data_IF_019730642195
#
_entry.id   IF_019730642195
#
_cell.length_a   1.000
_cell.length_b   1.000
_cell.length_c   1.000
_cell.angle_alpha   90.00
_cell.angle_beta   90.00
_cell.angle_gamma   90.00
#
_symmetry.space_group_name_H-M   'P 1'
#
loop_
_entity.id
_entity.type
_entity.pdbx_description
1 polymer ?
#
# COMPACT_ATOMS: atom_id res chain seq x y z
N UNK A 1 -41.37 -22.31 -58.23
CA UNK A 1 -41.70 -21.11 -57.45
C UNK A 1 -40.44 -22.00 -55.93
N UNK A 2 -39.40 -21.32 -56.28
CA UNK A 2 -38.43 -21.59 -55.21
C UNK A 2 -38.70 -20.65 -53.93
N UNK A 3 -39.16 -21.16 -52.96
CA UNK A 3 -39.17 -20.29 -51.58
C UNK A 3 -37.80 -20.58 -50.93
N UNK A 4 -36.96 -19.59 -50.52
CA UNK A 4 -36.02 -18.75 -49.92
C UNK A 4 -36.50 -18.71 -48.62
N UNK A 5 -35.98 -19.94 -47.60
CA UNK A 5 -36.00 -19.87 -46.21
C UNK A 5 -35.09 -18.76 -46.05
N UNK A 6 -35.50 -18.07 -45.01
CA UNK A 6 -34.75 -16.88 -44.46
C UNK A 6 -34.17 -17.55 -43.05
N UNK A 7 -32.68 -17.39 -43.39
CA UNK A 7 -31.54 -18.13 -42.38
C UNK A 7 -31.62 -16.75 -41.30
N UNK A 8 -32.38 -17.18 -39.89
CA UNK A 8 -32.25 -15.70 -39.19
C UNK A 8 -30.84 -16.05 -38.24
N UNK A 9 -30.07 -15.30 -38.10
CA UNK A 9 -28.37 -16.00 -37.32
C UNK A 9 -28.89 -15.22 -35.98
N UNK A 10 -29.07 -16.28 -34.98
CA UNK A 10 -29.56 -15.40 -33.64
C UNK A 10 -27.76 -15.20 -33.15
N UNK A 11 -26.94 -14.16 -33.24
CA UNK A 11 -26.17 -13.65 -32.11
C UNK A 11 -26.55 -13.78 -31.06
N UNK A 12 -26.04 -14.77 -30.38
CA UNK A 12 -25.93 -14.57 -29.14
C UNK A 12 -24.76 -13.75 -28.65
N UNK A 13 -24.55 -12.29 -28.77
CA UNK A 13 -23.75 -11.99 -27.66
C UNK A 13 -24.24 -12.30 -26.37
N UNK A 14 -22.67 -13.06 -26.19
CA UNK A 14 -21.93 -13.23 -25.02
C UNK A 14 -21.43 -12.04 -24.69
N UNK A 15 -22.36 -10.93 -23.60
CA UNK A 15 -21.43 -10.15 -22.78
C UNK A 15 -20.61 -10.72 -21.51
N UNK A 16 -19.36 -10.54 -21.92
CA UNK A 16 -18.13 -11.10 -20.90
C UNK A 16 -18.40 -10.39 -20.19
N UNK A 17 -18.94 -10.93 -19.06
CA UNK A 17 -19.09 -10.62 -17.58
C UNK A 17 -18.23 -10.37 -16.98
N UNK A 18 -17.30 -9.40 -16.99
CA UNK A 18 -15.73 -9.14 -16.34
C UNK A 18 -15.96 -9.03 -15.08
N UNK A 19 -15.66 -10.21 -14.11
CA UNK A 19 -15.41 -10.09 -12.66
C UNK A 19 -14.79 -9.09 -12.35
N UNK A 20 -15.50 -8.58 -12.09
CA UNK A 20 -14.64 -7.27 -10.98
C UNK A 20 -13.55 -8.13 -10.05
N UNK A 21 -12.52 -7.64 -9.90
CA UNK A 21 -11.21 -8.08 -9.40
C UNK A 21 -12.04 -8.43 -8.19
N UNK A 22 -11.61 -9.65 -7.43
CA UNK A 22 -11.96 -10.09 -6.30
C UNK A 22 -10.72 -9.47 -5.31
N UNK A 23 -10.61 -8.15 -5.14
CA UNK A 23 -9.84 -7.04 -4.03
C UNK A 23 -10.49 -7.92 -2.56
N UNK A 24 -9.65 -8.13 -1.36
CA UNK A 24 -9.92 -8.05 -0.01
C UNK A 24 -9.23 -7.19 0.11
N UNK A 25 -10.15 -5.90 0.51
CA UNK A 25 -9.34 -5.05 1.64
C UNK A 25 -8.71 -5.43 3.10
N UNK A 26 -7.87 -4.92 3.09
CA UNK A 26 -7.14 -5.42 4.85
C UNK A 26 -7.15 -3.92 5.25
N UNK A 27 -6.60 -3.20 4.67
CA UNK A 27 -6.68 -1.54 5.67
C UNK A 27 -6.24 -0.80 4.92
N UNK A 28 -7.31 0.44 4.58
CA UNK A 28 -6.67 2.01 4.11
C UNK A 28 -6.35 2.61 5.26
N UNK A 29 -5.87 2.46 6.64
CA UNK A 29 -5.91 3.30 7.47
C UNK A 29 -6.47 4.17 7.41
N UNK A 30 -7.29 4.55 7.26
CA UNK A 30 -8.43 6.04 7.30
C UNK A 30 -9.03 6.24 8.81
N UNK A 31 -8.97 5.05 9.20
CA UNK A 31 -9.61 5.32 11.30
C UNK A 31 -8.27 4.49 11.66
N UNK A 32 -8.40 4.86 12.93
CA UNK A 32 -7.36 4.57 14.36
C UNK A 32 -7.72 2.89 14.59
N UNK A 33 -8.74 2.76 14.56
CA UNK A 33 -9.55 1.36 14.57
C UNK A 33 -8.28 -0.10 13.71
N UNK A 34 -7.71 0.50 12.73
CA UNK A 34 -7.00 -0.13 11.97
C UNK A 34 -5.49 -0.38 12.67
N UNK A 35 -5.04 0.40 13.54
CA UNK A 35 -4.13 -0.69 14.48
C UNK A 35 -4.48 -1.66 15.25
N UNK A 36 -5.81 -2.11 15.35
CA UNK A 36 -6.38 -2.82 16.12
C UNK A 36 -5.75 -4.42 15.15
N UNK A 37 -5.17 -4.05 14.22
CA UNK A 37 -4.96 -5.43 13.15
C UNK A 37 -3.40 -5.53 12.80
N UNK A 38 -2.69 -4.32 13.77
CA UNK A 38 -0.98 -3.95 13.89
C UNK A 38 -0.44 -4.83 15.42
N UNK A 39 0.25 -5.66 15.40
CA UNK A 39 1.09 -5.95 16.41
C UNK A 39 2.64 -5.11 16.54
N UNK A 40 2.48 -4.14 17.21
CA UNK A 40 4.37 -3.81 17.25
C UNK A 40 4.94 -4.63 18.53
N UNK A 41 6.03 -4.80 17.91
CA UNK A 41 7.35 -5.51 18.99
C UNK A 41 8.30 -5.01 18.74
N UNK A 42 8.81 -4.26 20.27
CA UNK A 42 10.56 -3.45 20.14
C UNK A 42 11.32 -4.59 20.60
N UNK A 43 12.42 -4.17 20.66
CA UNK A 43 13.11 -5.51 20.78
C UNK A 43 13.96 -4.66 22.21
N UNK A 44 13.79 -3.57 22.47
CA UNK A 44 14.03 -2.73 23.92
C UNK A 44 12.53 -2.97 24.95
N UNK A 45 12.54 -3.20 25.66
CA UNK A 45 11.64 -3.16 26.71
C UNK A 45 11.43 -1.34 26.96
N UNK A 46 10.14 -0.74 27.01
CA UNK A 46 9.89 0.51 27.23
C UNK A 46 10.32 1.41 26.05
N UNK A 47 10.59 0.65 25.12
CA UNK A 47 11.77 1.94 23.79
C UNK A 47 10.43 2.63 23.45
N UNK A 48 10.50 3.81 22.96
CA UNK A 48 9.46 4.69 22.17
C UNK A 48 9.17 4.06 20.82
N UNK A 49 9.84 3.16 20.39
CA UNK A 49 9.16 2.68 18.88
C UNK A 49 8.18 1.91 18.70
N UNK A 50 7.50 2.56 18.19
CA UNK A 50 5.85 2.68 17.74
C UNK A 50 5.08 2.61 16.65
N UNK A 51 4.47 1.99 15.82
CA UNK A 51 3.81 2.28 14.93
C UNK A 51 2.17 3.50 15.15
N UNK A 52 1.92 4.08 14.55
CA UNK A 52 0.45 5.22 14.65
C UNK A 52 -0.01 5.31 13.02
N UNK A 53 -1.30 6.05 13.44
CA UNK A 53 -2.01 6.71 12.32
C UNK A 53 -1.83 8.37 12.17
N UNK A 54 -1.15 8.24 10.91
CA UNK A 54 -0.77 9.71 10.45
C UNK A 54 -1.55 10.07 9.05
N UNK A 55 -2.45 10.92 9.08
CA UNK A 55 -2.91 11.21 7.15
C UNK A 55 -3.53 10.22 7.16
N UNK A 56 -4.26 9.10 7.47
CA UNK A 56 -4.77 8.13 6.94
C UNK A 56 -3.78 6.89 6.57
N UNK A 57 -2.51 7.15 7.16
CA UNK A 57 -1.43 5.80 6.68
C UNK A 57 -1.23 5.76 7.82
N UNK A 58 -0.56 4.14 8.05
CA UNK A 58 0.47 3.33 9.10
C UNK A 58 1.72 3.86 8.81
N UNK A 59 2.29 4.80 9.84
CA UNK A 59 3.75 5.49 10.17
C UNK A 59 4.38 4.66 11.06
N UNK A 60 5.39 4.67 10.59
CA UNK A 60 6.27 3.28 11.73
C UNK A 60 7.46 4.24 12.43
N UNK A 61 7.98 4.50 13.19
CA UNK A 61 8.99 4.79 14.27
C UNK A 61 9.69 3.95 14.70
N UNK A 62 11.34 4.10 14.75
CA UNK A 62 11.89 3.00 15.22
C UNK A 62 12.51 3.25 16.56
N UNK A 63 12.00 4.30 17.56
CA UNK A 63 12.13 4.71 18.74
C UNK A 63 12.96 6.52 19.02
N UNK A 64 13.55 6.56 19.99
CA UNK A 64 14.35 7.88 19.97
C UNK A 64 15.84 7.84 19.28
N UNK A 65 16.32 8.86 19.56
CA UNK A 65 17.69 9.06 19.16
C UNK A 65 18.51 8.25 19.84
N UNK A 66 18.47 8.68 21.22
CA UNK A 66 19.05 7.79 22.50
C UNK A 66 18.86 6.48 22.63
N UNK A 67 17.68 5.85 21.72
CA UNK A 67 17.56 4.43 21.81
C UNK A 67 18.15 3.49 20.83
N UNK A 68 19.83 3.60 21.34
CA UNK A 68 20.56 2.97 20.45
C UNK A 68 20.55 1.58 19.75
N UNK A 69 20.28 1.10 18.98
CA UNK A 69 19.80 -0.71 17.92
C UNK A 69 18.08 -0.94 18.66
N UNK A 70 17.91 0.38 19.08
CA UNK A 70 16.14 0.13 18.90
C UNK A 70 15.47 -0.11 17.25
N UNK A 71 14.59 -1.07 17.46
CA UNK A 71 14.08 -2.46 16.64
C UNK A 71 13.03 -2.10 16.68
N UNK A 72 12.00 -1.78 15.51
CA UNK A 72 10.33 -1.79 15.53
C UNK A 72 10.24 -3.31 14.68
N UNK A 73 9.55 -3.98 15.10
CA UNK A 73 8.67 -5.05 14.24
C UNK A 73 7.64 -4.66 14.00
N UNK A 74 6.47 -3.78 12.93
CA UNK A 74 5.06 -3.85 12.81
C UNK A 74 4.88 -5.09 12.20
N UNK A 75 3.31 -5.79 12.62
CA UNK A 75 3.01 -7.12 12.04
C UNK A 75 1.63 -6.87 11.62
N UNK A 76 0.88 -6.44 10.48
CA UNK A 76 -0.40 -6.39 9.88
C UNK A 76 -0.57 -7.67 9.98
N UNK A 77 -2.07 -8.02 10.29
CA UNK A 77 -2.66 -9.33 10.56
C UNK A 77 -3.43 -9.18 9.17
N UNK A 78 -3.37 -9.82 7.67
CA UNK A 78 -3.69 -10.02 6.56
C UNK A 78 -5.35 -10.56 6.75
N UNK A 79 -5.50 -11.58 7.44
CA UNK A 79 -6.93 -11.99 7.92
C UNK A 79 -7.15 -12.97 7.31
N UNK A 80 -5.81 -13.83 6.23
CA UNK A 80 -5.98 -14.72 5.01
C UNK A 80 -4.93 -15.44 5.23
N UNK A 81 -4.76 -16.53 5.06
CA UNK A 81 -3.28 -17.48 4.72
C UNK A 81 -3.10 -17.64 3.17
N UNK A 82 -2.54 -16.52 2.85
CA UNK A 82 -1.95 -16.64 1.33
C UNK A 82 -1.07 -17.69 1.08
N UNK A 83 -0.49 -18.60 1.72
CA UNK A 83 0.32 -20.27 1.38
C UNK A 83 -1.04 -21.03 1.11
N UNK A 84 -1.84 -20.95 2.23
CA UNK A 84 -3.01 -22.37 1.99
C UNK A 84 -3.89 -21.46 0.51
N UNK A 85 -3.93 -20.00 0.36
CA UNK A 85 -4.85 -20.48 -0.40
C UNK A 85 -3.74 -20.07 -1.96
N UNK A 86 -2.91 -20.15 -2.34
CA UNK A 86 -2.02 -20.14 -3.54
C UNK A 86 -1.90 -21.89 -3.81
N UNK A 87 -1.80 -22.55 -2.69
CA UNK A 87 -1.62 -23.99 -2.49
C UNK A 87 -3.22 -24.46 -3.25
N UNK A 88 -4.35 -23.79 -2.76
CA UNK A 88 -6.05 -24.25 -3.16
C UNK A 88 -6.33 -23.86 -4.47
N UNK A 89 -5.75 -22.67 -4.73
CA UNK A 89 -5.93 -22.09 -6.26
C UNK A 89 -4.79 -23.12 -7.47
N UNK A 90 -3.82 -23.57 -6.81
CA UNK A 90 -2.59 -24.56 -7.35
C UNK A 90 -1.83 -23.46 -8.20
N UNK A 91 -1.52 -22.08 -7.90
CA UNK A 91 -1.00 -21.65 -8.14
C UNK A 91 -0.44 -19.80 -7.35
N UNK A 92 -0.26 -18.80 -7.97
CA UNK A 92 0.24 -17.61 -7.64
C UNK A 92 -1.31 -17.37 -7.14
N UNK A 93 -1.05 -15.95 -6.00
CA UNK A 93 -2.09 -15.01 -5.67
C UNK A 93 -1.20 -13.62 -5.38
N UNK A 94 -2.23 -12.54 -5.11
CA UNK A 94 -1.47 -11.37 -5.11
C UNK A 94 -1.77 -10.64 -3.68
N UNK A 95 -0.38 -10.02 -3.24
CA UNK A 95 -0.52 -9.34 -2.48
C UNK A 95 -0.24 -7.75 -2.80
N UNK A 96 -0.88 -6.33 -2.03
CA UNK A 96 -0.91 -5.72 -2.88
C UNK A 96 -0.91 -4.42 -1.38
N UNK A 97 0.39 -3.25 -1.75
CA UNK A 97 0.42 -2.25 -0.65
C UNK A 97 0.96 -0.90 -1.10
N UNK A 98 0.60 -0.01 -1.29
CA UNK A 98 1.46 1.52 -1.33
C UNK A 98 2.45 1.82 0.09
N UNK A 99 3.66 2.24 -0.39
CA UNK A 99 4.37 2.57 0.14
C UNK A 99 5.10 4.69 -0.13
N UNK A 100 4.89 4.83 0.96
CA UNK A 100 5.46 6.45 0.84
C UNK A 100 6.82 6.89 1.74
N UNK A 101 7.83 7.77 1.20
CA UNK A 101 9.00 7.85 2.01
C UNK A 101 8.53 9.86 1.78
N UNK A 102 8.10 10.05 2.65
CA UNK A 102 7.09 11.25 3.12
C UNK A 102 8.61 12.54 2.44
N UNK A 103 7.87 13.76 2.52
CA UNK A 103 8.80 15.24 2.70
C UNK A 103 8.78 15.12 4.28
N UNK A 104 9.86 15.59 4.83
CA UNK A 104 9.66 16.33 6.45
C UNK A 104 10.98 17.38 6.47
N UNK A 105 10.35 17.75 8.11
CA UNK A 105 11.28 19.43 7.96
C UNK A 105 12.76 18.63 8.29
N UNK A 106 14.13 19.72 7.62
CA UNK A 106 15.54 19.06 7.91
C UNK A 106 15.63 19.67 9.21
N UNK A 107 14.60 20.52 10.05
CA UNK A 107 15.27 20.90 11.45
C UNK A 107 15.80 22.36 11.16
N UNK A 108 16.44 22.99 10.14
CA UNK A 108 16.78 23.77 9.77
C UNK A 108 15.78 25.16 9.07
N UNK A 109 14.79 24.84 8.90
CA UNK A 109 13.47 25.42 8.66
C UNK A 109 13.46 25.34 7.00
N UNK A 110 13.79 24.22 6.49
CA UNK A 110 13.74 23.62 5.28
C UNK A 110 13.02 22.30 5.68
N UNK A 111 12.77 21.49 4.02
CA UNK A 111 12.17 20.38 3.94
C UNK A 111 13.04 19.06 3.43
N UNK A 112 12.77 17.92 3.62
CA UNK A 112 14.11 17.10 2.83
C UNK A 112 12.86 15.72 2.87
N UNK A 113 13.70 15.16 1.93
CA UNK A 113 13.09 13.12 1.88
C UNK A 113 13.71 12.73 3.60
N UNK A 114 12.16 12.18 3.53
CA UNK A 114 12.23 10.84 4.94
C UNK A 114 13.43 10.33 4.67
N UNK A 115 14.56 10.20 5.56
CA UNK A 115 15.80 9.31 6.13
C UNK A 115 15.07 7.95 6.53
N UNK A 116 15.51 6.32 5.81
CA UNK A 116 14.66 5.71 6.27
C UNK A 116 15.78 4.28 5.98
N UNK A 117 15.55 3.29 6.63
CA UNK A 117 16.06 2.11 6.67
C UNK A 117 15.37 0.82 7.05
N UNK A 118 14.12 0.71 5.88
CA UNK A 118 12.98 -0.42 6.40
C UNK A 118 13.18 -1.55 5.36
N UNK A 119 12.56 -2.41 6.09
CA UNK A 119 12.25 -3.90 5.19
C UNK A 119 10.90 -4.36 5.73
N UNK A 120 10.29 -4.65 4.34
CA UNK A 120 8.89 -5.22 4.42
C UNK A 120 8.61 -6.27 3.87
N UNK A 121 7.65 -7.19 3.69
CA UNK A 121 7.14 -7.94 3.19
C UNK A 121 5.93 -9.38 3.34
N UNK A 122 5.94 -10.05 3.42
CA UNK A 122 5.14 -11.38 3.88
C UNK A 122 5.83 -11.98 4.43
N UNK A 123 5.34 -12.24 5.75
CA UNK A 123 5.89 -13.23 6.87
C UNK A 123 4.73 -15.03 7.21
N UNK A 124 5.78 -15.76 7.77
CA UNK A 124 4.56 -16.52 8.44
C UNK A 124 5.23 -16.76 9.74
N UNK A 125 5.61 -15.91 9.95
CA UNK A 125 6.27 -15.82 11.66
C UNK A 125 5.26 -15.34 12.61
N UNK A 126 4.96 -16.12 13.80
CA UNK A 126 4.10 -14.99 15.12
C UNK A 126 4.82 -13.58 15.85
N UNK A 127 4.26 -12.86 15.99
CA UNK A 127 4.64 -12.30 16.79
C UNK A 127 5.34 -11.97 17.95
N UNK A 128 5.69 -13.27 19.01
CA UNK A 128 6.17 -13.56 19.69
C UNK A 128 7.66 -14.15 19.12
N UNK A 129 8.15 -14.51 18.30
CA UNK A 129 9.16 -15.06 17.84
C UNK A 129 9.88 -13.84 16.93
N UNK A 130 9.12 -13.06 16.13
CA UNK A 130 9.68 -12.11 15.30
C UNK A 130 11.39 -11.57 15.76
N UNK A 131 11.18 -11.09 16.93
CA UNK A 131 12.72 -10.48 17.56
C UNK A 131 13.91 -11.85 17.71
N UNK A 132 13.93 -13.35 17.44
CA UNK A 132 14.87 -13.82 17.46
C UNK A 132 14.52 -14.40 15.98
N UNK A 133 14.03 -14.58 15.38
CA UNK A 133 14.33 -14.67 13.92
C UNK A 133 14.47 -13.39 12.98
N UNK A 134 14.08 -12.31 13.13
CA UNK A 134 14.29 -11.12 12.73
C UNK A 134 14.20 -11.00 11.70
N UNK A 135 15.30 -10.81 10.53
CA UNK A 135 15.35 -10.80 8.68
C UNK A 135 14.88 -12.22 8.64
N UNK A 136 15.02 -13.36 8.90
CA UNK A 136 14.60 -14.43 8.64
C UNK A 136 13.29 -14.74 8.63
N UNK A 137 12.46 -13.64 9.33
CA UNK A 137 10.50 -13.79 9.34
C UNK A 137 10.14 -13.98 8.02
N UNK A 138 10.94 -13.12 7.11
CA UNK A 138 9.98 -13.04 5.69
C UNK A 138 10.30 -13.99 4.97
N UNK A 139 9.25 -14.49 3.97
CA UNK A 139 9.23 -15.00 2.64
C UNK A 139 9.74 -14.51 1.66
N UNK A 140 8.68 -13.26 1.23
CA UNK A 140 9.09 -12.26 0.61
C UNK A 140 9.38 -10.91 1.17
N UNK A 141 10.20 -10.47 0.37
CA UNK A 141 10.68 -9.05 1.00
C UNK A 141 11.18 -7.98 -0.08
N UNK A 142 11.06 -7.12 0.52
CA UNK A 142 11.75 -5.45 -0.11
C UNK A 142 12.25 -4.82 0.87
N UNK A 143 12.87 -3.96 0.38
CA UNK A 143 13.50 -3.15 1.78
C UNK A 143 13.42 -1.55 0.77
N UNK A 144 14.19 -0.54 1.71
CA UNK A 144 14.85 0.79 1.26
C UNK A 144 16.10 0.81 2.05
N UNK A 145 16.92 0.61 1.37
CA UNK A 145 18.55 0.89 2.06
C UNK A 145 19.38 1.93 2.52
N UNK A 146 19.38 2.29 3.89
CA UNK A 146 19.76 4.17 3.87
C UNK A 146 20.73 4.64 3.38
N UNK A 147 21.70 3.37 3.37
CA UNK A 147 23.25 3.73 2.93
C UNK A 147 23.24 3.88 1.38
N UNK A 148 22.41 3.66 0.27
CA UNK A 148 22.34 4.11 -0.73
C UNK A 148 20.66 4.41 -1.39
N UNK A 149 19.76 4.65 -0.03
CA UNK A 149 18.85 5.42 -0.30
C UNK A 149 18.05 4.53 -1.60
N UNK A 150 18.50 3.26 -1.95
CA UNK A 150 17.68 2.66 -3.18
C UNK A 150 16.62 1.79 -2.40
N UNK A 151 15.66 1.69 -3.73
CA UNK A 151 14.98 0.26 -3.71
C UNK A 151 15.71 -1.43 -3.60
N UNK A 152 15.52 -2.53 -2.96
CA UNK A 152 16.08 -2.77 -2.99
C UNK A 152 15.55 -4.62 -2.86
N UNK A 153 15.32 -5.53 -3.95
CA UNK A 153 14.64 -6.71 -3.18
C UNK A 153 15.09 -7.90 -3.34
N UNK A 154 14.37 -9.31 -2.46
CA UNK A 154 15.60 -10.01 -2.11
C UNK A 154 15.17 -10.97 -3.01
N UNK A 155 16.28 -11.50 -3.84
CA UNK A 155 16.02 -12.83 -4.32
C UNK A 155 16.71 -14.02 -4.02
N UNK A 156 15.90 -14.65 -2.70
CA UNK A 156 16.75 -15.72 -2.04
C UNK A 156 17.76 -15.00 -1.03
N UNK A 157 18.68 -15.36 -1.46
CA UNK A 157 20.42 -15.22 -0.63
C UNK A 157 20.90 -13.86 -0.88
N UNK A 158 20.57 -13.21 -1.66
CA UNK A 158 20.91 -12.20 -2.68
C UNK A 158 19.98 -10.95 -1.86
N UNK A 159 20.72 -9.70 -2.53
CA UNK A 159 19.48 -8.80 -3.11
C UNK A 159 19.88 -7.97 -4.20
N UNK A 160 18.77 -7.36 -5.09
CA UNK A 160 19.45 -7.27 -5.67
C UNK A 160 18.53 -5.48 -5.75
N UNK A 161 19.82 -4.38 -6.49
CA UNK A 161 19.26 -2.89 -6.39
C UNK A 161 18.60 -2.63 -7.29
N UNK A 162 17.38 -1.78 -6.78
CA UNK A 162 16.20 -1.05 -8.38
C UNK A 162 16.45 0.05 -8.57
N UNK A 163 15.95 1.15 -7.99
CA UNK A 163 15.74 2.53 -8.24
C UNK A 163 15.31 3.23 -6.79
N UNK A 164 16.00 4.22 -6.50
CA UNK A 164 15.63 5.32 -5.64
C UNK A 164 13.93 6.09 -5.73
N UNK A 165 13.44 5.63 -4.66
CA UNK A 165 11.68 6.15 -4.48
C UNK A 165 12.12 7.65 -4.22
N UNK A 166 11.28 8.60 -5.43
CA UNK A 166 11.01 10.02 -5.02
C UNK A 166 10.47 9.98 -3.66
N UNK A 167 10.53 11.19 -3.62
CA UNK A 167 9.73 12.11 -2.43
C UNK A 167 8.91 12.57 -2.42
N UNK A 168 7.94 11.96 -1.07
CA UNK A 168 6.48 12.15 -1.45
C UNK A 168 5.32 11.90 -2.31
N UNK A 169 5.70 10.35 -3.09
CA UNK A 169 5.25 9.87 -4.17
C UNK A 169 4.59 8.65 -3.05
N UNK A 170 3.59 8.18 -3.56
CA UNK A 170 2.78 6.59 -3.34
C UNK A 170 3.30 5.80 -4.30
N UNK A 171 3.91 4.99 -3.75
CA UNK A 171 3.75 3.49 -4.97
C UNK A 171 3.25 2.57 -4.33
N UNK A 172 2.78 2.18 -5.60
CA UNK A 172 1.93 1.04 -6.00
C UNK A 172 2.51 -0.60 -5.82
N UNK A 173 2.50 -1.52 -4.86
CA UNK A 173 3.40 -2.78 -5.06
C UNK A 173 2.41 -3.95 -5.29
N UNK A 174 2.77 -4.58 -6.09
CA UNK A 174 2.07 -5.96 -6.16
C UNK A 174 3.15 -7.32 -5.70
N UNK A 175 3.24 -8.14 -4.79
CA UNK A 175 3.95 -9.05 -4.78
C UNK A 175 2.98 -10.23 -5.44
N UNK A 176 3.05 -11.29 -6.59
CA UNK A 176 2.60 -11.64 -6.97
C UNK A 176 3.36 -13.20 -6.44
N UNK A 177 2.73 -13.94 -5.63
CA UNK A 177 3.32 -15.36 -4.37
C UNK A 177 3.03 -16.12 -5.20
N UNK A 178 4.06 -17.58 -5.48
CA UNK A 178 3.52 -18.57 -5.61
C UNK A 178 3.90 -19.73 -4.39
N UNK A 179 3.39 -20.64 -3.48
CA UNK A 179 3.92 -21.11 -2.30
C UNK A 179 4.19 -22.42 -2.92
N UNK A 180 3.42 -23.27 -3.88
CA UNK A 180 3.82 -23.93 -4.92
C UNK A 180 5.03 -24.71 -5.26
N UNK A 181 5.79 -23.26 -5.81
CA UNK A 181 6.59 -23.00 -6.43
C UNK A 181 8.07 -22.17 -5.47
N UNK A 182 7.23 -21.30 -4.49
CA UNK A 182 8.54 -20.96 -3.72
C UNK A 182 8.94 -19.59 -4.30
N UNK A 183 8.78 -19.01 -4.81
CA UNK A 183 9.01 -17.81 -5.73
C UNK A 183 7.57 -16.48 -5.41
N UNK A 184 8.08 -15.08 -5.87
CA UNK A 184 7.60 -14.23 -5.89
C UNK A 184 7.93 -13.48 -7.08
N UNK A 185 6.85 -12.78 -7.20
CA UNK A 185 7.06 -11.88 -8.61
C UNK A 185 7.13 -10.07 -7.68
N UNK A 186 7.90 -9.20 -8.04
CA UNK A 186 7.44 -7.84 -7.73
C UNK A 186 6.95 -6.82 -9.27
N UNK A 187 5.56 -6.01 -8.93
CA UNK A 187 5.46 -5.21 -9.58
C UNK A 187 5.40 -3.87 -9.05
N UNK A 188 5.74 -2.81 -9.34
CA UNK A 188 5.49 -1.15 -9.50
C UNK A 188 5.26 -0.47 -10.19
N UNK A 189 4.36 0.47 -9.37
CA UNK A 189 3.98 2.18 -9.98
C UNK A 189 3.78 2.96 -9.36
N UNK A 190 4.21 3.98 -9.88
CA UNK A 190 4.85 5.22 -9.11
C UNK A 190 5.75 6.09 -9.01
N UNK A 191 5.89 7.22 -9.84
CA UNK A 191 7.23 8.38 -9.58
C UNK A 191 7.99 7.94 -11.32
N UNK A 192 8.98 7.35 -11.21
CA UNK A 192 9.39 7.18 -12.58
C UNK A 192 8.97 5.77 -12.89
N UNK A 193 8.14 5.23 -12.33
CA UNK A 193 7.46 4.18 -13.10
C UNK A 193 6.05 4.26 -13.48
N UNK A 194 5.60 5.47 -14.26
CA UNK A 194 4.38 5.68 -14.71
C UNK A 194 3.25 4.80 -15.23
N UNK A 195 3.70 3.56 -15.62
CA UNK A 195 3.26 2.12 -15.77
C UNK A 195 3.36 1.31 -15.17
N UNK A 196 2.75 0.26 -14.44
CA UNK A 196 2.62 -0.91 -14.16
C UNK A 196 3.92 -1.58 -14.56
N UNK A 197 5.42 -1.70 -13.97
CA UNK A 197 6.31 -1.88 -14.08
C UNK A 197 6.63 -3.52 -13.61
N UNK A 198 7.33 -5.20 -13.93
CA UNK A 198 7.86 -5.73 -13.52
C UNK A 198 8.96 -5.28 -12.96
N UNK A 199 9.55 -5.92 -12.04
CA UNK A 199 11.12 -5.66 -11.36
C UNK A 199 11.65 -6.69 -11.57
N UNK A 200 13.08 -6.51 -12.29
CA UNK A 200 13.96 -7.94 -13.07
C UNK A 200 14.30 -8.14 -11.10
N UNK A 201 14.91 -9.18 -11.61
CA UNK A 201 15.75 -9.94 -10.48
C UNK A 201 17.23 -9.89 -10.60
N UNK A 202 17.55 -9.10 -11.25
CA UNK A 202 18.88 -9.10 -11.99
C UNK A 202 19.45 -10.65 -12.78
N UNK A 203 18.50 -11.00 -13.31
CA UNK A 203 19.15 -12.11 -13.98
C UNK A 203 18.08 -12.49 -15.30
N UNK A 204 17.13 -11.04 -15.63
CA UNK A 204 16.24 -10.86 -16.25
C UNK A 204 15.10 -12.01 -16.48
N UNK A 205 15.30 -12.80 -15.15
CA UNK A 205 13.64 -13.59 -15.12
C UNK A 205 12.56 -12.47 -14.61
N UNK A 206 12.74 -11.99 -13.59
CA UNK A 206 11.52 -10.80 -12.87
C UNK A 206 11.10 -12.05 -12.10
N UNK A 207 11.95 -12.84 -11.33
CA UNK A 207 11.15 -14.51 -10.59
C UNK A 207 12.18 -13.94 -9.38
N UNK A 208 11.67 -13.98 -8.17
CA UNK A 208 11.97 -13.67 -6.87
C UNK A 208 12.28 -15.00 -6.35
N UNK A 209 13.11 -15.49 -5.46
CA UNK A 209 12.94 -16.40 -5.29
C UNK A 209 13.10 -16.40 -3.40
N UNK A 210 12.14 -16.62 -2.87
CA UNK A 210 11.56 -16.47 -1.52
C UNK A 210 12.48 -16.38 -0.19
N UNK A 211 13.21 -15.53 0.54
CA UNK A 211 14.35 -15.43 1.40
C UNK A 211 13.92 -16.48 2.33
N UNK A 212 12.94 -17.26 2.85
CA UNK A 212 12.98 -18.34 3.46
C UNK A 212 11.38 -18.86 3.20
N UNK A 213 11.63 -20.31 2.79
CA UNK A 213 10.44 -20.83 2.62
C UNK A 213 9.64 -21.41 3.99
N UNK A 214 8.53 -21.15 3.68
CA UNK A 214 7.08 -21.69 4.95
C UNK A 214 7.48 -22.99 4.70
N UNK A 215 7.10 -23.42 6.02
CA UNK A 215 7.01 -24.80 5.78
C UNK A 215 5.31 -25.52 5.84
N UNK A 216 5.59 -27.06 5.74
CA UNK A 216 4.73 -27.42 5.11
C UNK A 216 2.82 -27.29 5.89
N UNK A 217 3.37 -26.58 7.18
CA UNK A 217 2.43 -26.01 8.16
C UNK A 217 2.21 -24.90 8.36
N UNK A 218 3.42 -23.88 7.74
CA UNK A 218 2.88 -22.75 8.23
C UNK A 218 1.74 -22.02 7.56
N UNK A 219 1.33 -20.91 8.60
CA UNK A 219 0.66 -19.68 8.05
C UNK A 219 1.23 -18.74 7.44
N UNK A 220 0.91 -18.41 6.46
CA UNK A 220 1.24 -16.88 6.02
C UNK A 220 0.69 -15.75 5.57
N UNK A 221 0.23 -15.31 7.09
CA UNK A 221 -1.12 -14.43 6.81
C UNK A 221 -0.60 -12.93 7.79
N UNK A 222 1.02 -12.42 8.06
CA UNK A 222 1.10 -11.34 8.21
C UNK A 222 1.88 -10.44 7.01
N UNK A 223 1.73 -9.25 6.65
CA UNK A 223 2.92 -8.42 6.37
C UNK A 223 3.62 -7.78 7.71
N UNK A 224 4.66 -8.03 7.23
CA UNK A 224 5.49 -7.69 8.23
C UNK A 224 6.45 -6.02 7.91
N UNK A 225 6.86 -5.33 8.99
CA UNK A 225 7.56 -4.69 8.50
C UNK A 225 8.96 -4.29 9.53
N UNK A 226 9.93 -4.24 8.84
CA UNK A 226 10.70 -4.05 10.22
C UNK A 226 11.50 -2.51 10.11
N UNK A 227 12.04 -1.46 11.28
CA UNK A 227 12.96 -0.60 11.24
C UNK A 227 13.96 -0.66 12.36
N UNK A 228 15.15 -0.02 11.93
CA UNK A 228 15.98 -0.31 12.80
C UNK A 228 16.76 1.45 13.08
N UNK A 229 16.61 1.39 14.12
CA UNK A 229 17.25 3.02 14.39
C UNK A 229 18.95 3.11 14.78
N UNK A 230 19.63 1.48 13.96
CA UNK A 230 20.74 1.64 13.68
C UNK A 230 21.75 1.33 15.26
N UNK A 231 23.01 1.95 15.37
CA UNK A 231 23.71 2.37 16.18
C UNK A 231 24.84 3.44 16.50
N UNK A 232 25.01 4.06 17.41
CA UNK A 232 26.31 5.01 17.88
C UNK A 232 27.39 4.82 17.25
N UNK A 233 27.61 3.20 16.43
CA UNK A 233 29.28 2.93 15.91
C UNK A 233 28.90 3.06 14.53
N UNK A 234 28.03 2.54 13.77
CA UNK A 234 27.67 1.86 12.61
C UNK A 234 27.12 3.26 11.63
N UNK A 235 26.34 3.80 12.63
CA UNK A 235 25.53 5.32 12.30
C UNK A 235 23.86 5.02 12.83
N UNK A 236 23.32 5.98 12.67
CA UNK A 236 22.05 6.06 13.22
C UNK A 236 20.87 5.92 11.41
N UNK A 237 19.96 5.20 11.90
CA UNK A 237 19.97 4.85 10.78
C UNK A 237 18.11 5.16 10.75
N UNK A 238 17.48 5.24 10.07
CA UNK A 238 15.75 5.50 10.42
C UNK A 238 15.73 6.85 11.03
N UNK A 239 15.74 7.95 10.78
CA UNK A 239 15.95 8.97 11.48
C UNK A 239 14.06 9.61 11.17
N UNK A 240 13.43 9.31 10.39
CA UNK A 240 12.80 9.97 10.20
C UNK A 240 11.42 8.31 9.37
N UNK A 241 9.75 8.66 9.36
CA UNK A 241 8.68 7.64 9.36
C UNK A 241 8.81 7.28 7.75
N UNK A 242 8.36 6.49 7.19
CA UNK A 242 7.96 5.40 6.50
C UNK A 242 6.38 5.25 6.42
N UNK A 243 5.72 5.44 5.54
CA UNK A 243 4.35 5.46 5.14
C UNK A 243 3.85 4.29 4.74
N UNK A 244 3.10 3.36 5.39
CA UNK A 244 2.18 2.30 4.32
C UNK A 244 0.66 2.75 4.37
N UNK A 245 0.16 2.30 3.06
CA UNK A 245 -1.31 2.56 2.91
C UNK A 245 -1.97 1.47 2.08
N UNK A 246 -3.27 1.56 2.41
CA UNK A 246 -4.06 0.73 1.40
C UNK A 246 -3.37 -0.77 0.88
N UNK A 247 -3.87 -1.81 1.35
CA UNK A 247 -3.04 -3.06 2.11
C UNK A 247 -4.53 -3.77 1.07
N UNK A 248 -4.26 -4.42 0.63
CA UNK A 248 -5.03 -5.69 -0.24
C UNK A 248 -4.66 -6.79 -0.80
N UNK A 249 -5.48 -7.58 -0.74
CA UNK A 249 -4.75 -9.27 -1.18
C UNK A 249 -6.09 -10.22 -2.02
N UNK A 250 -5.32 -10.31 -3.40
CA UNK A 250 -6.53 -11.24 -4.16
C UNK A 250 -6.06 -12.49 -4.11
N UNK A 251 -7.18 -13.36 -3.33
CA UNK A 251 -6.99 -15.09 -2.85
C UNK A 251 -7.49 -15.65 -4.07
N UNK A 252 -7.42 -15.33 -5.52
CA UNK A 252 -8.24 -15.88 -6.18
C UNK A 252 -6.94 -16.36 -7.82
N UNK A 253 -6.11 -15.71 -7.39
CA UNK A 253 -5.05 -15.84 -8.51
C UNK A 253 -4.14 -14.52 -8.65
N UNK A 254 -3.08 -14.73 -9.50
CA UNK A 254 -2.75 -13.17 -10.51
C UNK A 254 -3.73 -12.24 -10.67
N UNK A 255 -3.28 -11.30 -10.18
CA UNK A 255 -4.26 -9.88 -10.24
C UNK A 255 -3.61 -8.66 -10.18
N UNK A 256 -3.48 -8.35 -10.80
CA UNK A 256 -2.66 -7.00 -11.64
C UNK A 256 -3.13 -5.81 -11.47
N UNK A 257 -4.54 -6.02 -11.27
CA UNK A 257 -5.45 -4.52 -11.24
C UNK A 257 -4.99 -3.78 -9.87
N UNK A 258 -5.52 -2.15 -10.09
CA UNK A 258 -5.03 -1.60 -8.36
C UNK A 258 -6.54 -1.90 -7.96
N UNK A 259 -6.29 -2.31 -6.95
CA UNK A 259 -7.77 -2.31 -5.87
C UNK A 259 -8.24 -0.97 -5.81
N UNK A 260 -9.67 -1.46 -5.75
CA UNK A 260 -10.19 -0.26 -5.19
C UNK A 260 -10.89 -0.21 -4.06
N UNK A 261 -9.95 1.07 -3.42
CA UNK A 261 -10.07 1.26 -1.61
C UNK A 261 -11.27 1.85 -1.90
N UNK A 262 -12.40 2.28 -2.32
CA UNK A 262 -13.44 3.22 -2.13
C UNK A 262 -13.25 4.74 -1.78
N UNK A 263 -11.90 5.02 -1.48
CA UNK A 263 -11.41 6.27 -1.34
C UNK A 263 -10.68 6.56 -2.15
N UNK A 264 -11.09 7.59 -3.35
CA UNK A 264 -10.10 7.65 -4.69
C UNK A 264 -8.68 8.48 -4.03
N UNK A 265 -8.10 7.47 -4.49
CA UNK A 265 -6.33 7.57 -4.34
C UNK A 265 -5.90 8.94 -4.28
N UNK A 266 -5.92 9.44 -2.87
CA UNK A 266 -5.27 11.29 -3.12
C UNK A 266 -6.05 12.31 -3.82
N UNK A 267 -6.68 12.17 -4.27
CA UNK A 267 -8.21 13.45 -4.60
C UNK A 267 -8.58 13.60 -3.98
N UNK A 268 -7.85 14.65 -3.18
CA UNK A 268 -8.90 15.72 -2.41
C UNK A 268 -9.44 16.70 -3.10
N UNK A 269 -10.97 17.31 -2.52
CA UNK A 269 -11.20 18.43 -2.88
C UNK A 269 -11.13 19.33 -1.87
N UNK A 270 -10.49 20.58 -1.37
CA UNK A 270 -10.48 21.52 -0.53
C UNK A 270 -10.14 20.72 0.72
N UNK A 271 -8.71 19.79 0.96
CA UNK A 271 -8.51 18.39 1.78
C UNK A 271 -9.69 17.70 2.12
N UNK A 272 -10.83 17.62 1.24
CA UNK A 272 -11.73 16.50 1.84
C UNK A 272 -11.75 14.73 0.93
N UNK A 273 -11.63 14.06 1.09
CA UNK A 273 -11.60 13.20 0.55
C UNK A 273 -12.65 12.87 -0.56
N UNK A 274 -12.09 13.07 -2.18
CA UNK A 274 -12.85 12.28 -3.15
C UNK A 274 -12.94 10.83 -3.35
N UNK A 275 -14.87 10.32 -3.09
CA UNK A 275 -14.76 9.03 -3.38
C UNK A 275 -14.77 8.74 -4.92
N UNK A 276 -14.47 7.49 -5.60
CA UNK A 276 -14.27 7.30 -6.70
C UNK A 276 -15.29 7.63 -7.88
N UNK A 277 -17.00 7.36 -7.20
CA UNK A 277 -17.73 8.41 -8.05
C UNK A 277 -18.20 9.53 -8.16
N UNK A 278 -17.28 10.60 -7.28
CA UNK A 278 -17.01 11.88 -6.95
C UNK A 278 -17.49 12.51 -6.27
N UNK A 279 -17.75 12.01 -5.09
CA UNK A 279 -18.63 12.89 -4.00
C UNK A 279 -17.71 12.38 -3.05
N UNK A 280 -17.90 13.93 -2.61
CA UNK A 280 -16.94 14.25 -1.18
C UNK A 280 -18.03 14.73 0.03
N UNK A 281 -17.89 14.18 1.29
CA UNK A 281 -18.03 14.74 2.71
C UNK A 281 -17.83 15.46 3.43
N UNK A 282 -18.33 17.05 3.22
CA UNK A 282 -17.49 17.66 3.95
C UNK A 282 -18.07 17.75 5.49
N UNK A 283 -19.08 16.78 5.72
CA UNK A 283 -19.83 17.16 7.03
C UNK A 283 -20.48 18.24 7.69
N UNK A 284 -20.41 18.80 8.44
CA UNK A 284 -21.51 19.65 8.62
C UNK A 284 -21.24 21.41 7.98
N UNK A 285 -20.32 20.98 6.69
CA UNK A 285 -19.96 22.34 6.30
C UNK A 285 -20.64 22.28 5.47
N UNK A 286 -20.71 21.85 4.16
CA UNK A 286 -21.91 22.16 2.90
C UNK A 286 -22.67 19.89 2.86
N UNK A 287 -22.40 19.35 3.27
CA UNK A 287 -23.05 18.19 3.65
C UNK A 287 -22.14 17.83 2.41
N UNK A 288 -22.97 16.09 1.83
CA UNK A 288 -22.39 15.36 0.87
C UNK A 288 -22.10 16.06 -0.87
N UNK A 289 -21.36 16.37 -1.40
CA UNK A 289 -20.89 17.23 -2.18
C UNK A 289 -20.34 16.46 -3.83
N UNK A 290 -20.67 16.69 -4.97
CA UNK A 290 -20.59 15.76 -5.68
C UNK A 290 -19.06 16.87 -6.75
N UNK A 291 -18.29 16.65 -6.96
CA UNK A 291 -16.64 17.91 -7.37
C UNK A 291 -16.68 17.20 -8.65
N UNK A 292 -17.02 16.29 -9.44
CA UNK A 292 -16.66 15.68 -11.02
C UNK A 292 -16.55 16.92 -12.08
N UNK A 293 -17.51 17.84 -11.54
CA UNK A 293 -18.04 19.06 -12.58
C UNK A 293 -17.13 20.03 -12.27
N UNK A 294 -16.06 20.14 -11.17
CA UNK A 294 -15.25 21.38 -10.75
C UNK A 294 -15.33 22.29 -12.00
N UNK A 295 -15.15 24.00 -11.92
CA UNK A 295 -15.75 24.88 -10.67
C UNK A 295 -17.06 24.37 -9.76
N UNK A 296 -18.03 23.90 -10.47
CA UNK A 296 -19.27 23.69 -10.20
C UNK A 296 -19.28 22.58 -9.56
N UNK A 297 -19.90 22.99 -7.75
CA UNK A 297 -19.89 21.21 -6.82
C UNK A 297 -21.90 21.22 -7.12
N UNK A 298 -22.15 19.50 -7.18
CA UNK A 298 -23.36 19.61 -6.95
C UNK A 298 -23.71 19.46 -5.34
N UNK A 299 -24.38 20.04 -5.03
CA UNK A 299 -24.92 19.96 -3.52
C UNK A 299 -26.09 18.79 -3.08
N UNK A 300 -26.07 17.76 -2.52
CA UNK A 300 -27.42 16.83 -2.60
C UNK A 300 -28.50 17.21 -1.54
N UNK A 301 -28.38 18.18 -0.55
CA UNK A 301 -28.37 19.01 0.18
C UNK A 301 -29.57 20.20 -0.44
N UNK A 302 -28.89 20.71 -1.13
CA UNK A 302 -29.45 21.81 -1.93
C UNK A 302 -30.29 21.36 -3.40
N UNK A 303 -29.98 19.98 -4.14
CA UNK A 303 -30.49 19.73 -5.03
C UNK A 303 -30.07 20.30 -6.30
N UNK A 304 -28.64 21.19 -5.95
CA UNK A 304 -28.23 21.82 -7.19
C UNK A 304 -26.86 22.25 -7.22
N UNK A 305 -26.39 22.44 -8.56
CA UNK A 305 -25.09 22.81 -8.90
C UNK A 305 -24.74 24.52 -7.92
N UNK A 306 -23.45 24.37 -7.13
CA UNK A 306 -22.85 25.32 -6.55
C UNK A 306 -21.40 26.00 -7.65
N UNK A 307 -21.23 26.80 -8.19
CA UNK A 307 -20.52 27.82 -8.06
C UNK A 307 -19.13 27.69 -7.08
N UNK A 308 -18.42 26.70 -7.04
CA UNK A 308 -17.32 26.83 -5.53
C UNK A 308 -15.88 26.48 -6.41
N UNK A 309 -15.32 27.61 -6.32
CA UNK A 309 -13.58 26.84 -7.01
C UNK A 309 -12.88 26.14 -5.78
N UNK A 310 -11.88 25.50 -6.15
CA UNK A 310 -11.03 24.87 -4.94
C UNK A 310 -9.76 25.42 -4.26
N UNK A 311 -9.86 26.25 -5.58
CA UNK A 311 -8.55 27.52 -5.04
C UNK A 311 -8.94 28.50 -4.06
N UNK A 312 -10.86 28.52 -4.00
CA UNK A 312 -10.97 29.33 -3.58
C UNK A 312 -11.60 28.84 -1.43
N UNK A 313 -11.29 27.70 -1.75
CA UNK A 313 -11.73 27.29 -0.47
C UNK A 313 -10.82 27.10 0.83
N UNK A 314 -10.93 27.65 1.79
CA UNK A 314 -9.22 28.18 2.83
C UNK A 314 -10.93 27.54 4.22
N UNK A 315 -9.32 27.50 5.15
CA UNK A 315 -9.55 27.34 6.77
C UNK A 315 -11.30 28.13 7.24
N UNK A 316 -11.01 29.63 6.69
CA UNK A 316 -12.11 30.50 7.34
C UNK A 316 -13.09 30.55 6.17
N UNK A 317 -13.71 28.95 5.53
CA UNK A 317 -14.84 29.05 4.37
C UNK A 317 -14.17 29.74 3.32
N UNK A 318 -15.74 29.65 2.48
CA UNK A 318 -15.32 30.30 1.26
C UNK A 318 -16.77 31.27 0.86
N UNK A 319 -16.72 31.58 -0.46
CA UNK A 319 -17.85 32.40 -0.78
C UNK A 319 -18.68 31.39 -2.11
N UNK A 320 -19.74 31.19 -2.37
CA UNK A 320 -20.15 30.29 -3.18
C UNK A 320 -21.08 31.14 -4.02
N UNK A 321 -21.45 30.85 -4.95
CA UNK A 321 -22.86 31.40 -5.90
C UNK A 321 -23.44 30.18 -5.98
N UNK A 322 -24.48 30.74 -6.26
CA UNK A 322 -25.69 29.51 -6.08
C UNK A 322 -27.37 30.26 -7.15
N UNK A 323 -27.05 29.56 -8.25
CA UNK A 323 -27.79 29.80 -8.96
C UNK A 323 -29.37 28.91 -8.78
N UNK A 324 -30.69 29.57 -8.53
CA UNK A 324 -32.02 28.98 -7.90
C UNK A 324 -32.88 30.01 -8.39
#
# INVERSE_FOLDING_TARGET
MNTKIPLTVLSCALGAVFAQADWTVVSTFDDASALDLVTDVANIEGSEARSEIIDGKWALFPGLLFETNSNLYGMLDLGTDLRAASIGVGGAVTFYVEVTQPIVSDGAGGTRKSIVDVTWGLSNEQPDNVLTTRYDSYNAMQRILITTDNFEGRNGGSYVTIEAFQADVSYKIWFVVDFNLNFYETYIQGGQWTERTKLDAGDMSGIWFFRFNPGETSVVNHMLVALSRGNSVQGEKSLDPVYFDNVAVDVTGENLTAPDFGGGSGNTWAGYAVSPEGWVNTGAWLGLIYVNEAPFVYSADLETYIYLPEDLVGDAGAWSYIYK
#
